data_IF_247213838294
#
_entry.id   IF_247213838294
#
_cell.length_a   1.000
_cell.length_b   1.000
_cell.length_c   1.000
_cell.angle_alpha   90.00
_cell.angle_beta   90.00
_cell.angle_gamma   90.00
#
_symmetry.space_group_name_H-M   'P 1'
#
loop_
_entity.id
_entity.type
_entity.pdbx_description
1 polymer ?
#
# COMPACT_ATOMS: atom_id res chain seq x y z
N UNK A 1 6.36 16.68 -24.31
CA UNK A 1 5.80 16.41 -23.03
C UNK A 1 6.25 14.87 -22.47
N UNK A 2 6.93 14.24 -23.41
CA UNK A 2 7.38 12.97 -22.99
C UNK A 2 9.06 12.98 -22.39
N UNK A 3 9.42 13.76 -22.06
CA UNK A 3 11.13 14.01 -21.91
C UNK A 3 11.06 14.07 -20.20
N UNK A 4 9.92 15.49 -19.76
CA UNK A 4 9.96 15.21 -18.21
C UNK A 4 9.35 14.44 -17.33
N UNK A 5 8.83 13.16 -17.44
CA UNK A 5 8.64 12.13 -16.95
C UNK A 5 9.44 11.46 -16.59
N UNK A 6 10.69 10.95 -16.88
CA UNK A 6 11.82 10.41 -16.37
C UNK A 6 12.71 11.23 -15.75
N UNK A 7 12.00 12.03 -14.78
CA UNK A 7 13.47 12.64 -13.77
C UNK A 7 12.61 12.34 -12.04
N UNK A 8 11.45 11.70 -11.94
CA UNK A 8 10.74 11.79 -11.05
C UNK A 8 11.16 10.49 -9.62
N UNK A 9 11.63 9.55 -10.59
CA UNK A 9 12.25 8.17 -9.71
C UNK A 9 13.89 7.98 -10.34
N UNK A 10 14.61 7.40 -9.47
CA UNK A 10 16.19 7.29 -9.38
C UNK A 10 15.85 5.83 -9.79
N UNK A 11 15.86 5.60 -10.97
CA UNK A 11 15.84 4.21 -11.30
C UNK A 11 16.68 2.85 -11.01
N UNK A 12 18.40 3.60 -10.63
CA UNK A 12 19.57 3.09 -10.09
C UNK A 12 19.20 2.76 -8.56
N UNK A 13 18.82 3.78 -8.03
CA UNK A 13 18.14 3.61 -6.31
C UNK A 13 17.35 2.54 -6.13
N UNK A 14 16.12 2.76 -7.08
CA UNK A 14 14.89 1.41 -7.20
C UNK A 14 15.53 0.34 -7.26
N UNK A 15 16.67 -0.03 -8.26
CA UNK A 15 17.23 -0.96 -8.01
C UNK A 15 18.00 -1.98 -7.01
N UNK A 16 18.70 -0.84 -6.37
CA UNK A 16 19.16 -1.29 -5.81
C UNK A 16 18.72 -1.29 -4.17
N UNK A 17 17.71 -0.51 -4.07
CA UNK A 17 17.08 -0.73 -2.90
C UNK A 17 16.12 -2.19 -2.94
N UNK A 18 15.62 -2.56 -4.38
CA UNK A 18 14.53 -4.04 -4.69
C UNK A 18 15.63 -4.99 -4.33
N UNK A 19 16.86 -4.92 -4.35
CA UNK A 19 18.27 -6.37 -4.12
C UNK A 19 17.97 -6.40 -2.84
N UNK A 20 18.44 -5.00 -1.99
CA UNK A 20 18.66 -5.05 -0.42
C UNK A 20 17.36 -5.76 0.24
N UNK A 21 16.49 -5.11 -0.23
CA UNK A 21 15.12 -5.71 0.72
C UNK A 21 14.81 -7.08 0.41
N UNK A 22 15.08 -7.63 -1.18
CA UNK A 22 14.99 -9.11 -1.47
C UNK A 22 15.80 -10.06 -0.30
N UNK A 23 16.99 -9.54 -0.20
CA UNK A 23 18.47 -10.18 0.41
C UNK A 23 18.12 -10.26 2.02
N UNK A 24 17.23 -9.28 2.22
CA UNK A 24 16.43 -9.09 3.60
C UNK A 24 15.86 -10.40 4.23
N UNK A 25 14.75 -10.57 2.93
CA UNK A 25 13.58 -11.61 2.72
C UNK A 25 14.58 -13.04 2.59
N UNK A 26 15.31 -13.04 1.89
CA UNK A 26 15.97 -14.35 1.61
C UNK A 26 17.06 -14.96 2.73
N UNK A 27 17.36 -13.85 3.96
CA UNK A 27 18.63 -14.17 4.60
C UNK A 27 17.40 -14.60 5.98
N UNK A 28 16.14 -14.61 5.96
CA UNK A 28 15.07 -14.91 6.56
C UNK A 28 15.12 -14.12 8.20
N UNK A 29 15.67 -13.01 8.07
CA UNK A 29 15.73 -12.09 9.17
C UNK A 29 14.33 -11.70 9.14
N UNK A 30 13.93 -10.89 10.66
CA UNK A 30 12.82 -10.19 11.49
C UNK A 30 12.99 -8.84 10.01
N UNK A 31 11.16 -8.93 9.65
CA UNK A 31 10.37 -9.36 10.39
C UNK A 31 9.88 -11.01 9.64
N UNK A 32 10.62 -11.51 8.49
CA UNK A 32 10.08 -12.74 7.91
C UNK A 32 10.65 -13.94 8.84
N UNK A 33 11.04 -14.09 9.56
CA UNK A 33 11.02 -15.07 10.80
C UNK A 33 10.10 -15.28 11.27
N UNK A 34 8.91 -14.32 11.38
CA UNK A 34 7.51 -14.47 12.11
C UNK A 34 6.47 -15.14 11.44
N UNK A 35 6.01 -16.20 11.95
CA UNK A 35 4.89 -17.34 11.31
C UNK A 35 3.95 -16.33 11.28
N UNK A 36 3.01 -16.23 9.96
CA UNK A 36 2.20 -16.26 9.52
C UNK A 36 2.18 -14.29 9.38
N UNK A 37 3.06 -13.76 8.96
CA UNK A 37 3.28 -12.55 8.83
C UNK A 37 2.22 -11.65 7.77
N UNK A 38 2.36 -12.63 6.70
CA UNK A 38 1.12 -11.63 5.70
C UNK A 38 -0.02 -12.44 5.91
N UNK A 39 -1.42 -11.64 6.43
CA UNK A 39 -2.35 -12.02 7.10
C UNK A 39 -3.37 -12.28 5.81
N UNK A 40 -3.16 -12.44 4.32
CA UNK A 40 -3.76 -12.86 3.24
C UNK A 40 -3.20 -14.09 2.95
N UNK A 41 -2.18 -14.37 3.89
CA UNK A 41 -1.91 -16.11 3.63
C UNK A 41 -2.64 -17.15 4.41
N UNK A 42 -3.26 -16.26 5.65
CA UNK A 42 -4.30 -16.85 6.10
C UNK A 42 -5.62 -17.27 6.10
N UNK A 43 -6.31 -18.48 5.52
CA UNK A 43 -7.45 -18.52 4.95
C UNK A 43 -8.65 -19.17 6.21
N UNK A 44 -9.82 -18.76 5.71
CA UNK A 44 -10.39 -19.40 6.43
C UNK A 44 -11.18 -21.09 6.36
N UNK A 45 -11.89 -21.56 7.52
CA UNK A 45 -11.66 -22.80 7.62
C UNK A 45 -12.19 -23.50 6.65
N UNK A 46 -11.40 -24.42 6.10
CA UNK A 46 -11.79 -25.65 5.31
C UNK A 46 -11.55 -24.92 3.85
N UNK A 47 -11.36 -23.88 3.67
CA UNK A 47 -10.83 -23.48 2.54
C UNK A 47 -9.55 -23.75 1.72
N UNK A 48 -9.52 -24.15 0.47
CA UNK A 48 -7.99 -24.70 0.09
C UNK A 48 -7.40 -23.79 -0.49
N UNK A 49 -6.01 -23.33 -0.64
CA UNK A 49 -5.51 -22.44 -1.19
C UNK A 49 -5.90 -22.88 -3.14
N UNK A 50 -5.81 -21.58 -4.23
CA UNK A 50 -6.34 -21.66 -5.42
C UNK A 50 -7.25 -22.74 -5.18
N UNK A 51 -8.44 -22.37 -4.84
CA UNK A 51 -9.93 -22.48 -4.98
C UNK A 51 -11.23 -21.46 -5.11
N UNK A 52 -12.08 -21.49 -5.57
CA UNK A 52 -13.02 -20.52 -5.79
C UNK A 52 -13.43 -19.86 -4.99
N UNK A 53 -13.32 -20.52 -3.28
CA UNK A 53 -13.40 -19.84 -2.26
C UNK A 53 -12.95 -19.04 -2.12
N UNK A 54 -10.93 -19.27 -2.25
CA UNK A 54 -10.13 -18.50 -1.86
C UNK A 54 -10.30 -17.51 -2.91
N UNK A 55 -10.56 -17.28 -4.59
CA UNK A 55 -10.52 -16.78 -4.91
C UNK A 55 -11.39 -15.41 -4.26
N UNK A 56 -12.89 -15.75 -3.99
CA UNK A 56 -13.61 -14.95 -3.59
C UNK A 56 -13.23 -14.10 -2.11
N UNK A 57 -13.21 -14.57 -1.56
CA UNK A 57 -12.27 -14.22 -0.08
C UNK A 57 -11.05 -13.36 -0.52
N UNK A 58 -9.96 -13.60 -1.34
CA UNK A 58 -9.32 -12.16 -1.48
C UNK A 58 -10.15 -11.38 -2.23
N UNK A 59 -10.55 -11.82 -3.72
CA UNK A 59 -11.32 -10.49 -3.97
C UNK A 59 -11.85 -9.69 -3.17
N UNK A 60 -12.89 -9.82 -2.12
CA UNK A 60 -13.60 -9.10 -0.99
C UNK A 60 -12.75 -8.37 0.11
N UNK A 61 -11.73 -9.56 0.11
CA UNK A 61 -11.01 -8.58 1.48
C UNK A 61 -9.86 -7.56 0.82
N UNK A 62 -9.57 -7.61 -0.03
CA UNK A 62 -8.50 -6.61 -0.84
C UNK A 62 -9.55 -5.51 -0.97
N UNK A 63 -11.11 -5.45 -1.22
CA UNK A 63 -11.80 -4.36 -1.90
C UNK A 63 -11.89 -3.63 -0.62
N UNK A 64 -12.33 -4.21 0.65
CA UNK A 64 -11.71 -3.28 1.79
C UNK A 64 -11.03 -2.72 2.36
N UNK A 65 -9.41 -3.20 2.26
CA UNK A 65 -8.14 -2.74 2.64
C UNK A 65 -7.88 -1.28 3.06
N UNK A 66 -9.13 -0.34 2.55
CA UNK A 66 -9.00 1.05 2.25
C UNK A 66 -8.73 1.31 3.94
N UNK A 67 -7.97 2.05 4.20
CA UNK A 67 -7.82 3.35 5.26
C UNK A 67 -7.73 2.38 6.87
N UNK A 68 -8.10 0.71 6.85
CA UNK A 68 -7.43 0.12 8.21
C UNK A 68 -6.63 -0.57 8.33
N UNK A 69 -6.19 -1.53 9.33
CA UNK A 69 -5.21 -2.51 9.53
C UNK A 69 -5.23 -3.46 8.70
N UNK A 70 -4.30 -4.15 7.60
CA UNK A 70 -4.44 -5.31 7.03
C UNK A 70 -5.06 -6.84 7.77
N UNK A 71 -4.14 -6.86 9.03
CA UNK A 71 -4.48 -7.82 9.73
C UNK A 71 -6.16 -8.15 10.60
N UNK A 72 -6.36 -6.44 10.56
CA UNK A 72 -8.11 -6.43 11.16
C UNK A 72 -9.05 -7.13 9.85
N UNK A 73 -8.83 -6.54 8.99
CA UNK A 73 -9.42 -6.96 7.20
C UNK A 73 -10.16 -8.35 7.51
N UNK A 74 -8.59 -8.59 7.14
CA UNK A 74 -8.75 -10.01 6.59
C UNK A 74 -8.88 -11.30 7.82
N UNK A 75 -9.15 -10.67 9.05
CA UNK A 75 -9.67 -11.58 10.43
C UNK A 75 -11.53 -11.11 10.31
N UNK A 76 -11.64 -10.53 10.04
CA UNK A 76 -13.07 -10.26 9.63
C UNK A 76 -13.81 -10.28 8.83
N UNK A 77 -12.92 -10.79 7.83
CA UNK A 77 -13.63 -11.62 6.32
C UNK A 77 -13.42 -12.93 6.41
N UNK A 78 -12.41 -13.57 7.42
CA UNK A 78 -12.39 -14.73 7.74
C UNK A 78 -13.69 -15.08 8.60
N UNK A 79 -14.00 -14.40 9.49
CA UNK A 79 -15.55 -14.63 10.27
C UNK A 79 -16.33 -14.47 9.27
N UNK A 80 -16.34 -13.69 8.49
CA UNK A 80 -17.58 -13.54 7.58
C UNK A 80 -17.75 -14.86 6.19
N UNK A 81 -16.45 -15.33 6.18
CA UNK A 81 -16.78 -16.26 5.56
C UNK A 81 -16.95 -17.59 5.75
N UNK A 82 -16.53 -17.90 6.76
CA UNK A 82 -16.97 -19.35 8.02
C UNK A 82 -18.40 -18.74 8.26
N UNK A 83 -19.02 -17.73 8.63
CA UNK A 83 -20.31 -17.56 9.10
C UNK A 83 -21.83 -17.58 7.63
N UNK A 84 -20.93 -17.05 6.49
CA UNK A 84 -21.97 -17.03 5.45
C UNK A 84 -21.69 -18.57 4.96
N UNK A 85 -20.69 -18.91 4.46
CA UNK A 85 -19.68 -20.16 3.88
C UNK A 85 -19.37 -19.38 2.51
N UNK A 86 -20.23 -19.67 1.77
CA UNK A 86 -19.74 -19.32 0.07
C UNK A 86 -20.25 -18.23 -0.09
N UNK A 87 -19.30 -17.39 -0.50
CA UNK A 87 -19.27 -15.65 -0.52
C UNK A 87 -19.80 -15.76 -2.45
N UNK A 88 -20.09 -16.29 -2.82
CA UNK A 88 -20.96 -15.99 -4.13
C UNK A 88 -22.56 -15.75 -3.95
N UNK A 89 -22.75 -15.72 -2.09
CA UNK A 89 -24.13 -15.71 -1.79
C UNK A 89 -23.91 -13.97 -1.23
N UNK A 90 -22.86 -13.47 -1.41
CA UNK A 90 -22.79 -11.86 -0.70
C UNK A 90 -23.71 -10.88 -1.35
N UNK A 91 -24.03 -11.20 -2.47
CA UNK A 91 -24.94 -10.33 -3.22
C UNK A 91 -25.84 -10.12 -2.53
N UNK A 92 -26.65 -11.44 -2.12
CA UNK A 92 -28.20 -11.34 -1.52
C UNK A 92 -28.01 -11.17 -0.42
N UNK A 93 -26.85 -11.02 0.79
CA UNK A 93 -26.62 -11.13 2.09
C UNK A 93 -27.49 -9.75 2.75
N UNK A 94 -27.86 -9.67 3.88
CA UNK A 94 -28.66 -8.23 4.08
C UNK A 94 -27.71 -7.74 4.65
N UNK A 95 -27.52 -6.26 4.25
CA UNK A 95 -26.74 -5.56 5.13
C UNK A 95 -26.62 -4.93 6.98
N UNK A 96 -27.77 -5.99 7.27
CA UNK A 96 -28.11 -5.63 8.64
C UNK A 96 -26.95 -6.85 9.20
N UNK A 97 -26.84 -8.18 8.38
CA UNK A 97 -26.19 -9.16 8.48
C UNK A 97 -24.63 -9.20 8.84
N UNK A 98 -24.08 -8.31 7.73
CA UNK A 98 -22.91 -7.61 7.88
C UNK A 98 -22.38 -6.92 8.53
N UNK A 99 -23.41 -5.77 8.90
CA UNK A 99 -22.79 -5.17 10.01
C UNK A 99 -22.85 -5.80 11.79
N UNK A 100 -23.33 -6.84 11.83
CA UNK A 100 -23.46 -7.15 12.94
C UNK A 100 -21.93 -8.51 12.72
N UNK A 101 -21.45 -8.36 11.55
CA UNK A 101 -20.52 -9.53 11.71
C UNK A 101 -18.64 -8.34 11.93
N UNK A 102 -19.39 -7.14 11.05
CA UNK A 102 -17.93 -6.78 10.60
C UNK A 102 -18.08 -5.48 11.81
N UNK A 103 -18.88 -4.85 12.68
CA UNK A 103 -18.52 -4.10 13.67
C UNK A 103 -17.96 -4.83 14.87
N UNK A 104 -17.62 -6.07 15.07
CA UNK A 104 -16.71 -5.91 16.39
C UNK A 104 -15.45 -5.41 15.83
N UNK A 105 -15.14 -5.98 14.53
CA UNK A 105 -13.85 -5.23 13.58
C UNK A 105 -13.39 -3.92 13.62
N UNK A 106 -14.71 -3.22 13.64
CA UNK A 106 -14.54 -2.08 12.63
C UNK A 106 -15.42 -0.93 13.33
N UNK A 107 -15.74 -0.84 14.60
CA UNK A 107 -16.44 -0.36 15.00
C UNK A 107 -17.86 0.20 14.90
N UNK A 108 -18.60 1.17 15.27
CA UNK A 108 -19.85 1.38 15.03
C UNK A 108 -20.07 2.22 13.88
N UNK A 109 -18.66 3.34 13.47
CA UNK A 109 -18.55 3.98 12.21
C UNK A 109 -19.33 3.56 11.22
N UNK A 110 -19.11 2.41 11.33
CA UNK A 110 -19.60 1.47 9.91
C UNK A 110 -20.73 1.50 9.34
N UNK A 111 -22.01 2.08 10.75
CA UNK A 111 -23.33 2.08 10.29
C UNK A 111 -24.00 3.25 9.29
N UNK A 112 -22.59 4.76 9.55
CA UNK A 112 -23.13 5.87 8.99
C UNK A 112 -21.83 6.18 8.56
N UNK A 113 -21.63 5.45 7.39
CA UNK A 113 -20.25 5.47 6.53
C UNK A 113 -19.84 7.14 5.91
N UNK A 114 -19.15 8.06 5.57
CA UNK A 114 -19.09 9.38 5.46
C UNK A 114 -18.53 9.13 3.67
N UNK A 115 -17.90 8.10 2.95
CA UNK A 115 -18.01 7.83 1.57
C UNK A 115 -17.52 6.46 1.83
N UNK A 116 -17.30 5.76 0.46
CA UNK A 116 -16.69 4.52 -0.09
C UNK A 116 -15.78 3.87 0.64
N UNK A 117 -14.56 4.82 1.47
CA UNK A 117 -13.50 4.17 2.10
C UNK A 117 -13.97 4.07 3.18
N UNK A 118 -14.93 4.87 3.86
CA UNK A 118 -15.72 4.51 5.06
C UNK A 118 -16.76 3.67 4.86
N UNK A 119 -17.12 2.89 3.65
CA UNK A 119 -18.03 2.11 3.60
C UNK A 119 -17.91 0.06 3.24
N UNK A 120 -17.37 -0.07 4.24
CA UNK A 120 -16.99 -1.66 4.25
C UNK A 120 -18.07 -2.67 3.69
N UNK A 121 -19.60 -2.19 3.62
CA UNK A 121 -20.50 -2.99 3.65
C UNK A 121 -20.60 -2.56 2.20
N UNK A 122 -21.21 -1.83 2.13
CA UNK A 122 -21.75 -0.81 0.88
C UNK A 122 -20.53 -1.51 -0.24
N UNK A 123 -19.03 -1.42 0.08
CA UNK A 123 -18.24 -1.67 -0.95
C UNK A 123 -18.74 -3.09 -1.23
N UNK A 124 -18.31 -4.13 -0.17
CA UNK A 124 -18.66 -5.61 -0.31
C UNK A 124 -20.26 -6.37 -1.06
N UNK A 125 -21.15 -5.71 -0.65
CA UNK A 125 -22.36 -5.75 -1.28
C UNK A 125 -22.53 -5.23 -3.05
N UNK A 126 -21.88 -4.29 -3.43
CA UNK A 126 -21.89 -3.22 -4.76
C UNK A 126 -21.02 -4.48 -5.49
N UNK A 127 -19.62 -4.67 -5.26
CA UNK A 127 -18.73 -5.25 -5.71
C UNK A 127 -19.37 -7.02 -6.02
N UNK A 128 -20.01 -7.24 -5.03
CA UNK A 128 -20.86 -8.83 -5.17
C UNK A 128 -22.03 -8.82 -6.24
N UNK A 129 -22.57 -8.05 -6.12
CA UNK A 129 -23.48 -7.58 -7.36
C UNK A 129 -22.78 -7.77 -8.66
N UNK A 130 -21.84 -6.50 -8.92
CA UNK A 130 -21.44 -5.91 -10.20
C UNK A 130 -20.30 -7.56 -10.73
N UNK A 131 -19.75 -8.25 -9.73
CA UNK A 131 -19.04 -9.21 -9.95
C UNK A 131 -19.69 -10.54 -10.45
N UNK A 132 -20.97 -10.85 -9.81
CA UNK A 132 -22.52 -11.73 -10.32
C UNK A 132 -22.85 -11.06 -11.79
N UNK A 133 -23.05 -10.01 -11.85
CA UNK A 133 -23.78 -9.19 -13.24
C UNK A 133 -22.71 -9.69 -14.22
N UNK A 134 -21.28 -9.44 -14.14
CA UNK A 134 -20.50 -9.04 -15.12
C UNK A 134 -19.55 -10.73 -15.55
N UNK A 135 -19.43 -11.07 -14.36
CA UNK A 135 -18.64 -13.02 -14.38
C UNK A 135 -19.01 -13.98 -13.87
N UNK A 136 -20.72 -13.74 -14.00
CA UNK A 136 -21.15 -15.14 -12.74
C UNK A 136 -20.61 -15.43 -11.12
N UNK A 137 -20.20 -14.45 -10.95
CA UNK A 137 -19.78 -14.44 -9.44
C UNK A 137 -18.34 -14.83 -9.62
N UNK A 138 -17.93 -15.11 -10.58
CA UNK A 138 -16.50 -15.63 -11.20
C UNK A 138 -15.25 -14.40 -11.05
N UNK A 139 -14.59 -14.15 -9.99
CA UNK A 139 -13.58 -12.91 -10.47
C UNK A 139 -12.28 -13.22 -11.04
N UNK A 140 -12.10 -14.41 -11.63
CA UNK A 140 -11.36 -15.38 -12.37
C UNK A 140 -11.27 -15.02 -13.91
N UNK A 141 -12.19 -14.49 -14.51
CA UNK A 141 -13.05 -14.27 -15.44
C UNK A 141 -12.62 -12.19 -15.70
N UNK A 142 -11.82 -11.59 -15.01
CA UNK A 142 -11.26 -10.55 -14.55
C UNK A 142 -9.93 -10.73 -15.36
N UNK A 143 -9.16 -11.77 -15.65
CA UNK A 143 -8.36 -12.09 -16.47
C UNK A 143 -8.24 -11.72 -17.84
N UNK A 144 -7.41 -11.05 -18.49
CA UNK A 144 -7.44 -10.52 -19.96
C UNK A 144 -6.21 -11.25 -20.56
N UNK A 145 -5.54 -11.14 -21.64
CA UNK A 145 -4.75 -11.51 -22.57
C UNK A 145 -3.54 -10.73 -21.73
N UNK A 146 -3.29 -9.31 -21.44
CA UNK A 146 -2.34 -8.78 -20.45
C UNK A 146 -2.82 -8.18 -19.22
N UNK A 147 -1.71 -7.85 -18.63
CA UNK A 147 -1.61 -7.34 -17.06
C UNK A 147 -2.26 -6.16 -17.25
N UNK A 148 -2.16 -5.24 -18.28
CA UNK A 148 -2.51 -3.71 -18.09
C UNK A 148 -4.03 -4.12 -18.11
N UNK A 149 -4.52 -4.76 -19.25
CA UNK A 149 -6.10 -4.71 -19.35
C UNK A 149 -6.80 -5.24 -18.53
N UNK A 150 -6.51 -6.84 -17.59
CA UNK A 150 -6.35 -7.13 -16.57
C UNK A 150 -6.79 -5.98 -15.23
N UNK A 151 -5.77 -5.21 -14.65
CA UNK A 151 -5.86 -4.28 -14.11
C UNK A 151 -7.22 -3.45 -13.90
N UNK A 152 -7.25 -2.64 -15.13
CA UNK A 152 -8.50 -2.03 -16.16
C UNK A 152 -9.84 -2.92 -15.45
N UNK A 153 -10.10 -4.02 -15.89
CA UNK A 153 -10.93 -4.85 -15.60
C UNK A 153 -11.28 -4.67 -14.08
N UNK A 154 -10.22 -5.17 -13.12
CA UNK A 154 -10.23 -5.14 -11.30
C UNK A 154 -10.93 -3.34 -10.83
N UNK A 155 -9.70 -2.91 -11.83
CA UNK A 155 -10.11 -1.20 -11.52
C UNK A 155 -11.28 -1.06 -11.54
N UNK A 156 -12.08 -1.47 -12.22
CA UNK A 156 -13.77 -0.88 -12.35
C UNK A 156 -14.48 -1.07 -11.29
N UNK A 157 -14.44 -2.04 -10.34
CA UNK A 157 -14.74 -1.99 -9.09
C UNK A 157 -14.59 -0.96 -8.03
N UNK A 158 -15.49 -1.12 -7.16
CA UNK A 158 -15.22 0.10 -6.05
C UNK A 158 -14.34 -0.54 -5.03
N UNK A 159 -13.86 0.76 -4.50
CA UNK A 159 -12.48 0.92 -3.92
C UNK A 159 -11.02 0.22 -4.72
N UNK A 160 -10.97 -0.31 -5.61
CA UNK A 160 -10.12 -1.12 -6.65
C UNK A 160 -9.48 0.36 -7.38
N UNK A 161 -8.48 0.98 -6.58
CA UNK A 161 -7.62 2.07 -7.08
C UNK A 161 -6.31 0.75 -8.09
N UNK A 162 -5.36 1.45 -8.77
CA UNK A 162 -4.24 0.19 -9.63
C UNK A 162 -3.73 -0.33 -8.59
N UNK A 163 -3.16 0.59 -7.61
CA UNK A 163 -2.51 -0.56 -6.45
C UNK A 163 -3.03 -1.80 -5.66
N UNK A 164 -4.29 -1.61 -5.33
CA UNK A 164 -5.35 -2.98 -5.10
C UNK A 164 -5.01 -3.74 -6.16
N UNK A 165 -5.64 -3.78 -7.23
CA UNK A 165 -5.89 -4.34 -8.60
C UNK A 165 -4.50 -4.67 -9.03
N UNK A 166 -3.05 -4.48 -8.14
CA UNK A 166 -1.72 -5.09 -8.24
C UNK A 166 -1.77 -5.93 -7.10
N UNK A 167 -2.65 -5.55 -6.04
CA UNK A 167 -2.38 -6.61 -4.44
C UNK A 167 -3.01 -7.75 -5.42
N UNK A 168 -4.46 -7.73 -6.18
CA UNK A 168 -5.33 -8.76 -6.20
C UNK A 168 -4.63 -9.83 -7.17
N UNK A 169 -3.87 -8.90 -8.14
CA UNK A 169 -3.47 -9.91 -9.18
C UNK A 169 -2.13 -10.50 -8.54
N UNK A 170 -1.57 -9.76 -7.27
CA UNK A 170 -0.37 -10.67 -6.73
C UNK A 170 -0.34 -11.49 -6.62
N UNK A 171 -1.76 -11.65 -5.29
CA UNK A 171 -2.37 -13.40 -4.74
C UNK A 171 -3.04 -13.96 -5.64
N UNK A 172 -3.41 -13.74 -6.94
CA UNK A 172 -3.76 -14.47 -7.41
C UNK A 172 -2.84 -15.56 -8.22
N UNK A 173 -1.59 -14.35 -8.63
CA UNK A 173 -0.36 -15.69 -9.16
C UNK A 173 0.45 -16.18 -8.12
N UNK A 174 0.56 -15.37 -6.78
CA UNK A 174 1.20 -16.26 -5.99
C UNK A 174 0.46 -17.53 -5.28
N UNK A 175 -0.85 -17.66 -6.02
CA UNK A 175 -1.89 -18.76 -5.31
C UNK A 175 -1.77 -20.02 -6.59
N UNK A 176 -1.02 -19.93 -7.99
CA UNK A 176 -1.45 -20.41 -8.68
C UNK A 176 -3.09 -20.56 -9.62
N UNK A 177 -3.54 -19.26 -9.35
CA UNK A 177 -5.01 -18.98 -9.63
C UNK A 177 -4.93 -18.44 -11.35
N UNK A 178 -3.74 -17.52 -11.41
CA UNK A 178 -3.64 -16.79 -12.57
C UNK A 178 -2.12 -17.33 -13.09
N UNK A 179 -1.61 -17.44 -14.22
CA UNK A 179 -0.50 -18.15 -14.65
C UNK A 179 0.16 -16.74 -15.28
N UNK A 180 0.12 -15.54 -14.88
CA UNK A 180 0.44 -14.67 -15.23
C UNK A 180 2.40 -14.79 -14.76
N UNK A 181 3.43 -14.41 -15.01
CA UNK A 181 4.68 -14.19 -15.26
C UNK A 181 4.69 -13.72 -13.72
N UNK A 182 5.55 -13.66 -12.66
CA UNK A 182 5.74 -13.06 -11.24
C UNK A 182 6.95 -11.71 -11.87
N UNK A 183 7.13 -11.46 -12.98
CA UNK A 183 8.03 -10.54 -13.14
C UNK A 183 7.49 -9.79 -13.80
N UNK A 184 6.19 -10.04 -14.59
CA UNK A 184 5.57 -8.93 -15.42
C UNK A 184 4.30 -8.47 -14.62
N UNK A 185 4.11 -8.66 -13.38
CA UNK A 185 3.05 -7.96 -12.90
C UNK A 185 3.60 -6.75 -12.11
N UNK A 186 2.53 -6.19 -11.78
CA UNK A 186 2.93 -4.73 -10.73
C UNK A 186 3.20 -5.34 -8.99
N UNK A 187 4.13 -4.54 -8.30
CA UNK A 187 3.92 -4.43 -6.71
C UNK A 187 2.36 -3.52 -6.85
N UNK A 188 2.08 -3.88 -5.81
CA UNK A 188 1.23 -3.01 -4.50
C UNK A 188 1.97 -1.51 -4.69
N UNK A 189 2.23 -0.45 -4.92
CA UNK A 189 2.72 0.56 -4.72
C UNK A 189 1.50 1.58 -3.40
N UNK A 190 1.96 1.20 -2.36
CA UNK A 190 1.26 1.97 -1.14
C UNK A 190 1.86 2.53 -0.18
N UNK A 191 1.57 3.05 1.11
CA UNK A 191 2.03 4.14 1.75
C UNK A 191 3.34 3.21 2.37
N UNK A 192 3.66 2.29 2.32
CA UNK A 192 4.65 1.22 3.03
C UNK A 192 5.58 1.39 1.38
N UNK A 193 5.60 1.43 0.56
CA UNK A 193 6.51 1.44 -0.51
C UNK A 193 6.89 2.86 -0.95
N UNK A 194 5.75 3.10 -0.72
CA UNK A 194 6.16 5.11 -1.20
C UNK A 194 7.14 5.72 -0.12
N UNK A 195 6.96 5.34 1.57
CA UNK A 195 7.95 6.13 2.63
C UNK A 195 8.99 5.31 2.38
N UNK A 196 9.47 3.67 2.22
CA UNK A 196 10.45 3.68 1.61
C UNK A 196 11.63 4.02 0.49
N UNK A 197 10.79 3.75 -0.34
CA UNK A 197 11.34 4.49 -1.69
C UNK A 197 11.96 6.00 -1.51
N UNK A 198 10.88 7.27 -0.83
CA UNK A 198 11.02 8.21 -0.15
C UNK A 198 12.86 8.25 0.82
N UNK A 199 12.30 7.55 1.71
CA UNK A 199 13.45 7.52 2.31
C UNK A 199 14.97 7.01 1.55
N UNK A 200 14.89 6.24 0.83
CA UNK A 200 16.33 5.50 0.13
C UNK A 200 16.75 6.62 -1.48
N UNK A 201 15.43 7.83 -1.25
CA UNK A 201 16.22 8.93 -2.30
C UNK A 201 15.75 7.97 -3.93
N UNK A 202 15.07 7.41 -3.37
CA UNK A 202 14.50 6.60 -5.15
C UNK A 202 13.63 7.78 -5.64
N UNK A 203 12.55 8.37 -4.80
CA UNK A 203 12.07 9.40 -5.62
C UNK A 203 12.68 10.60 -5.34
N UNK A 204 13.05 11.64 -6.23
CA UNK A 204 13.27 12.64 -6.43
C UNK A 204 12.43 13.85 -6.39
N UNK A 205 12.56 14.12 -4.77
CA UNK A 205 11.29 15.39 -4.40
C UNK A 205 11.61 16.79 -4.83
N UNK A 206 12.90 17.09 -5.53
CA UNK A 206 13.43 18.63 -6.14
C UNK A 206 11.84 19.22 -6.72
N UNK A 207 11.66 18.68 -7.81
CA UNK A 207 10.13 18.98 -8.73
C UNK A 207 8.85 19.64 -8.21
N UNK A 208 8.56 18.35 -7.14
CA UNK A 208 7.58 18.22 -6.51
C UNK A 208 7.05 18.63 -5.16
N UNK A 209 8.11 19.14 -4.33
CA UNK A 209 7.94 20.13 -3.40
C UNK A 209 6.79 21.42 -3.72
N UNK A 210 6.15 21.29 -2.88
CA UNK A 210 5.13 22.33 -2.64
C UNK A 210 6.36 23.22 -1.38
N UNK A 211 6.39 24.36 -1.14
CA UNK A 211 6.63 25.21 0.11
C UNK A 211 5.24 25.46 0.71
N UNK A 212 5.15 25.13 1.51
CA UNK A 212 4.19 25.67 2.63
C UNK A 212 4.70 27.35 3.00
N UNK A 213 4.79 28.00 2.05
CA UNK A 213 4.25 30.24 2.84
C UNK A 213 3.11 30.00 3.08
N UNK A 214 3.38 30.53 4.44
CA UNK A 214 2.19 31.32 5.18
C UNK A 214 1.10 32.30 3.78
N UNK A 215 1.61 32.89 2.76
CA UNK A 215 0.98 33.13 2.09
C UNK A 215 -0.31 32.42 1.03
N UNK A 216 -0.28 31.11 0.77
CA UNK A 216 -0.61 30.22 0.23
C UNK A 216 -2.34 29.94 1.10
N UNK A 217 -3.19 30.27 0.63
CA UNK A 217 -4.89 29.22 1.67
C UNK A 217 -4.73 27.95 1.24
N UNK A 218 -4.29 27.29 2.28
CA UNK A 218 -3.81 25.79 2.57
C UNK A 218 -5.79 24.97 2.43
N UNK A 219 -5.71 24.05 1.62
CA UNK A 219 -6.94 23.53 1.63
C UNK A 219 -6.94 23.05 2.74
N UNK A 220 -8.61 22.82 3.49
CA UNK A 220 -9.41 22.33 4.53
C UNK A 220 -8.34 21.12 5.20
N UNK A 221 -8.33 20.11 4.71
CA UNK A 221 -7.49 18.74 4.64
C UNK A 221 -6.15 18.76 5.37
N UNK A 222 -5.36 19.64 4.00
CA UNK A 222 -3.90 19.93 4.36
C UNK A 222 -3.49 21.00 6.02
N UNK A 223 -4.83 21.95 6.51
CA UNK A 223 -4.89 22.74 7.68
C UNK A 223 -4.76 21.42 8.68
N UNK A 224 -5.89 20.69 8.62
CA UNK A 224 -6.18 19.79 9.46
C UNK A 224 -4.76 18.81 9.93
N UNK A 225 -4.13 18.53 8.91
CA UNK A 225 -3.19 17.72 9.05
C UNK A 225 -1.64 18.81 9.66
N UNK A 226 -1.70 19.88 9.19
CA UNK A 226 -0.72 20.50 10.11
C UNK A 226 -0.96 21.22 11.27
N UNK A 227 -2.02 20.96 11.86
CA UNK A 227 -2.49 20.93 13.16
C UNK A 227 -2.43 20.17 14.19
N UNK A 228 -3.06 18.74 13.19
CA UNK A 228 -2.36 17.28 13.56
C UNK A 228 -1.30 17.36 14.26
N UNK A 229 -0.35 17.47 13.25
CA UNK A 229 1.07 17.61 13.32
C UNK A 229 1.93 18.21 14.58
N UNK A 230 1.74 19.64 14.71
CA UNK A 230 1.81 20.85 15.67
C UNK A 230 1.19 19.89 16.64
N UNK A 231 0.00 19.42 17.22
CA UNK A 231 -0.32 18.91 18.53
C UNK A 231 0.41 17.55 18.60
N UNK A 232 0.64 17.04 17.68
CA UNK A 232 1.93 15.72 18.29
C UNK A 232 3.14 15.75 18.69
N UNK A 233 3.56 17.18 18.50
CA UNK A 233 4.82 18.00 18.13
C UNK A 233 5.82 17.42 17.35
N UNK A 234 5.53 17.07 16.32
CA UNK A 234 6.23 16.83 14.92
C UNK A 234 7.20 17.89 14.69
N UNK A 235 6.51 19.20 14.56
CA UNK A 235 6.69 20.46 13.94
C UNK A 235 6.18 21.48 15.10
N UNK A 236 6.37 22.57 14.49
CA UNK A 236 5.87 23.59 15.29
C UNK A 236 5.72 24.71 14.24
N UNK A 237 4.75 25.81 14.67
CA UNK A 237 4.48 27.12 13.56
C UNK A 237 4.97 27.67 13.04
N UNK A 238 6.27 28.05 13.56
CA UNK A 238 7.68 28.72 12.78
C UNK A 238 8.44 27.33 11.97
N UNK A 239 8.06 25.96 12.11
CA UNK A 239 8.97 25.37 10.94
C UNK A 239 8.19 25.64 9.60
N UNK A 240 6.85 25.61 9.80
CA UNK A 240 5.94 25.99 8.61
C UNK A 240 6.05 27.85 7.74
N UNK A 241 6.02 28.58 9.12
CA UNK A 241 6.08 30.10 8.66
C UNK A 241 7.57 30.15 7.66
N UNK A 242 8.69 29.30 8.67
CA UNK A 242 10.42 29.66 7.58
C UNK A 242 10.48 28.28 6.83
N UNK A 243 9.08 28.01 6.21
CA UNK A 243 9.20 26.64 5.00
C UNK A 243 10.06 25.93 4.91
N UNK A 244 10.30 25.23 6.70
CA UNK A 244 11.05 23.94 6.85
C UNK A 244 10.85 23.09 6.49
N UNK A 245 9.40 22.66 6.29
CA UNK A 245 8.46 21.63 6.22
C UNK A 245 7.71 21.79 4.79
N UNK A 246 8.43 20.99 3.91
CA UNK A 246 7.89 20.62 2.43
C UNK A 246 6.87 19.60 2.12
N UNK A 247 5.57 19.93 1.40
CA UNK A 247 5.03 18.67 1.36
C UNK A 247 5.03 18.29 0.20
N UNK A 248 4.56 17.06 0.05
CA UNK A 248 4.53 16.60 -1.03
C UNK A 248 3.05 15.47 -1.19
N UNK A 249 2.64 15.66 -2.32
CA UNK A 249 1.44 14.58 -2.53
C UNK A 249 1.79 13.44 -2.99
N UNK A 250 1.28 11.83 -2.44
CA UNK A 250 1.74 11.09 -2.75
C UNK A 250 1.36 9.78 -4.24
N UNK A 251 -0.06 10.41 -4.82
CA UNK A 251 -0.45 10.54 -6.11
C UNK A 251 0.20 10.48 -7.50
N UNK A 252 1.53 11.52 -6.73
CA UNK A 252 2.30 11.87 -7.90
C UNK A 252 3.23 10.97 -7.96
N UNK A 253 3.50 9.84 -7.11
CA UNK A 253 4.49 8.69 -7.37
C UNK A 253 3.82 7.33 -7.41
N UNK A 254 2.44 7.42 -7.52
CA UNK A 254 1.88 5.94 -7.27
C UNK A 254 2.31 5.20 -8.89
N UNK A 255 1.91 5.96 -10.00
CA UNK A 255 2.44 5.42 -11.23
C UNK A 255 3.81 5.49 -11.90
N UNK A 256 4.57 6.41 -11.28
CA UNK A 256 5.98 6.42 -11.38
C UNK A 256 6.40 4.98 -10.60
N UNK A 257 6.46 4.81 -9.70
CA UNK A 257 6.93 3.98 -8.80
C UNK A 257 6.34 2.55 -9.06
N UNK A 258 5.05 1.99 -9.89
CA UNK A 258 4.67 1.01 -10.33
C UNK A 258 5.06 0.78 -11.42
N UNK A 259 6.02 1.91 -12.81
CA UNK A 259 6.54 1.61 -13.45
C UNK A 259 7.81 1.11 -13.66
N UNK A 260 8.47 1.89 -12.56
CA UNK A 260 9.59 1.69 -12.13
C UNK A 260 10.19 0.18 -11.43
N UNK A 261 8.79 0.04 -10.37
CA UNK A 261 9.43 -1.32 -10.11
C UNK A 261 9.13 -2.54 -10.90
N UNK A 262 8.23 -2.34 -12.18
CA UNK A 262 8.03 -3.30 -12.64
C UNK A 262 8.83 -3.46 -14.10
N UNK A 263 9.50 -2.69 -14.56
CA UNK A 263 10.42 -2.36 -14.58
C UNK A 263 11.96 -3.26 -14.25
N UNK A 264 12.11 -2.62 -13.06
CA UNK A 264 13.27 -3.51 -11.92
C UNK A 264 13.11 -4.99 -12.09
N UNK A 265 11.75 -5.46 -11.53
CA UNK A 265 11.23 -7.31 -11.66
C UNK A 265 11.30 -7.65 -12.87
N UNK A 266 11.52 -7.23 -14.36
CA UNK A 266 11.17 -7.53 -15.13
C UNK A 266 13.15 -7.77 -15.38
N UNK A 267 13.73 -6.40 -15.71
CA UNK A 267 15.24 -6.73 -16.17
C UNK A 267 16.36 -7.36 -14.60
N UNK A 268 15.98 -7.03 -13.68
CA UNK A 268 16.68 -8.01 -12.66
C UNK A 268 16.14 -9.30 -12.29
N UNK A 269 15.09 -9.88 -13.23
CA UNK A 269 14.29 -10.94 -13.05
C UNK A 269 14.18 -11.26 -11.29
N UNK A 270 13.43 -10.16 -10.57
CA UNK A 270 13.17 -10.11 -9.30
C UNK A 270 11.42 -10.38 -9.59
N UNK A 271 11.24 -11.63 -8.95
CA UNK A 271 9.72 -11.88 -8.17
C UNK A 271 9.01 -10.34 -7.78
N UNK A 272 8.04 -10.30 -8.73
CA UNK A 272 7.06 -9.14 -8.00
C UNK A 272 6.52 -9.02 -6.93
N UNK A 273 6.22 -10.62 -6.53
CA UNK A 273 5.51 -11.33 -4.95
C UNK A 273 6.31 -11.12 -4.44
N UNK A 274 7.47 -11.40 -4.47
CA UNK A 274 8.75 -11.22 -3.51
C UNK A 274 9.11 -9.74 -2.79
N UNK A 275 9.28 -9.14 -3.41
CA UNK A 275 9.66 -7.74 -3.41
C UNK A 275 8.34 -7.29 -3.26
N UNK A 276 6.77 -6.90 -3.62
CA UNK A 276 5.91 -6.56 -2.66
C UNK A 276 5.68 -6.93 -0.71
N UNK A 277 5.59 -8.32 -1.03
CA UNK A 277 5.50 -9.11 0.34
C UNK A 277 6.82 -8.45 0.91
N UNK A 278 7.94 -8.42 1.14
CA UNK A 278 9.13 -7.75 1.25
C UNK A 278 8.88 -6.51 2.12
N UNK A 279 8.47 -5.44 0.69
CA UNK A 279 8.32 -4.47 1.27
C UNK A 279 6.95 -4.01 2.24
N UNK A 280 5.83 -4.26 1.50
CA UNK A 280 5.11 -4.42 3.05
C UNK A 280 5.34 -5.21 4.55
N UNK A 281 6.32 -6.04 4.73
CA UNK A 281 6.48 -6.47 5.70
C UNK A 281 7.58 -5.63 6.39
N UNK A 282 8.78 -5.08 5.96
CA UNK A 282 9.60 -4.23 6.70
C UNK A 282 8.61 -3.19 6.91
N UNK A 283 7.85 -2.29 5.63
CA UNK A 283 7.01 -1.28 5.73
C UNK A 283 5.94 -1.04 7.01
N UNK A 284 5.73 -2.48 7.19
CA UNK A 284 4.83 -2.59 8.33
C UNK A 284 5.44 -2.92 9.70
N UNK A 285 6.09 -3.82 9.87
CA UNK A 285 6.87 -4.01 10.94
C UNK A 285 8.07 -3.63 11.54
N UNK A 286 9.05 -2.65 11.01
CA UNK A 286 10.43 -2.09 11.16
C UNK A 286 9.75 -0.44 11.04
N UNK A 287 9.36 -0.37 9.53
CA UNK A 287 9.62 1.07 9.16
C UNK A 287 7.90 2.19 9.89
N UNK A 288 7.39 1.39 9.98
CA UNK A 288 6.06 1.70 11.10
C UNK A 288 6.42 2.32 12.48
N UNK A 289 7.43 1.26 12.61
CA UNK A 289 7.97 1.44 14.56
C UNK A 289 9.49 2.39 14.53
N UNK A 290 9.44 2.74 13.45
CA UNK A 290 11.18 3.24 13.13
C UNK A 290 12.59 2.77 13.96
N UNK A 291 11.96 1.05 13.43
CA UNK A 291 13.38 0.30 14.01
C UNK A 291 14.00 0.27 12.77
N UNK A 292 14.93 0.39 12.91
CA UNK A 292 16.36 0.10 12.16
C UNK A 292 16.94 -1.20 11.78
N UNK A 293 16.67 -1.71 13.25
CA UNK A 293 17.82 -2.92 13.23
C UNK A 293 17.65 -4.09 12.80
N UNK A 294 16.70 -4.14 11.48
CA UNK A 294 16.59 -5.11 10.91
C UNK A 294 16.21 -4.73 9.08
N UNK A 295 16.33 -3.45 8.93
CA UNK A 295 16.76 -3.19 7.71
C UNK A 295 17.88 -2.80 7.19
N UNK A 296 18.97 -3.44 8.50
CA UNK A 296 20.38 -3.45 7.72
C UNK A 296 20.72 -1.72 7.16
N UNK A 297 20.35 -1.07 7.44
CA UNK A 297 20.92 0.47 7.20
C UNK A 297 20.60 0.92 5.56
N UNK A 298 20.10 -0.01 4.66
CA UNK A 298 20.33 0.89 3.42
C UNK A 298 19.09 2.02 3.42
N UNK A 299 18.60 2.19 3.66
CA UNK A 299 17.82 3.67 4.06
C UNK A 299 18.97 4.71 4.38
N UNK A 300 19.02 5.79 3.37
CA UNK A 300 20.37 6.78 3.89
C UNK A 300 19.78 7.69 4.84
N UNK A 301 18.03 7.68 5.00
CA UNK A 301 17.28 8.23 6.07
C UNK A 301 17.25 7.92 7.60
N UNK A 302 18.10 8.36 8.54
CA UNK A 302 17.79 7.82 9.95
C UNK A 302 15.81 7.46 10.50
N UNK A 303 15.96 6.40 11.11
CA UNK A 303 14.63 5.92 11.39
C UNK A 303 13.88 6.64 12.41
N UNK A 304 14.77 7.82 12.87
CA UNK A 304 13.55 8.93 13.81
C UNK A 304 13.09 9.70 12.89
N UNK A 305 13.50 9.80 11.34
CA UNK A 305 13.28 10.97 10.62
C UNK A 305 12.50 10.66 9.59
N UNK A 306 11.22 9.63 9.94
CA UNK A 306 10.35 9.43 9.79
C UNK A 306 9.29 10.34 8.89
N UNK A 307 9.32 10.83 8.02
CA UNK A 307 8.32 11.53 7.14
C UNK A 307 7.10 11.56 7.51
N UNK A 308 6.30 11.91 8.55
CA UNK A 308 4.93 11.89 9.01
C UNK A 308 4.09 12.16 7.44
N UNK A 309 3.29 11.53 7.83
CA UNK A 309 2.15 11.45 6.77
C UNK A 309 0.80 11.63 7.48
N UNK A 310 -0.19 12.15 6.79
CA UNK A 310 -1.17 12.11 7.11
C UNK A 310 -2.19 10.55 7.11
N UNK A 311 -3.04 10.64 7.91
CA UNK A 311 -3.70 9.05 8.06
C UNK A 311 -4.14 8.55 6.92
N UNK A 312 -4.20 9.14 6.03
CA UNK A 312 -4.33 8.34 4.05
C UNK A 312 -3.23 8.46 3.28
N UNK A 313 -2.23 8.80 4.13
CA UNK A 313 -0.64 9.13 3.27
C UNK A 313 -1.14 9.74 2.15
N UNK A 314 -2.23 10.53 2.05
CA UNK A 314 -1.79 11.44 0.31
C UNK A 314 -0.69 12.18 0.25
N UNK A 315 -0.62 12.83 2.07
CA UNK A 315 0.91 14.15 1.87
C UNK A 315 1.97 13.20 2.68
N UNK A 316 2.75 13.60 2.16
CA UNK A 316 4.25 13.14 2.70
C UNK A 316 4.87 15.08 3.07
N UNK A 317 4.97 14.71 4.28
CA UNK A 317 5.93 15.76 4.93
C UNK A 317 7.35 15.82 5.21
N UNK A 318 8.11 16.56 4.58
CA UNK A 318 9.52 16.27 4.36
C UNK A 318 10.20 17.59 5.16
N UNK A 319 11.28 17.61 6.51
CA UNK A 319 11.85 18.00 7.10
C UNK A 319 13.50 18.24 6.12
N UNK A 320 13.51 19.87 5.59
CA UNK A 320 14.60 20.39 4.95
C UNK A 320 15.92 20.09 5.61
N UNK A 321 16.19 20.63 6.83
CA UNK A 321 16.91 20.89 7.51
C UNK A 321 17.50 19.81 8.09
N UNK A 322 16.75 18.54 8.59
CA UNK A 322 17.16 17.30 8.70
C UNK A 322 17.96 16.41 7.73
N UNK A 323 17.78 16.91 6.33
CA UNK A 323 18.30 16.04 5.24
C UNK A 323 19.61 16.66 5.14
N UNK A 324 20.00 18.22 5.55
CA UNK A 324 21.77 18.22 5.64
C UNK A 324 22.04 17.84 6.69
N UNK A 325 22.17 17.28 7.13
CA UNK A 325 23.21 16.37 8.27
C UNK A 325 23.72 15.21 8.17
N UNK A 326 22.87 14.67 6.74
CA UNK A 326 23.15 13.02 6.65
C UNK A 326 24.11 13.35 5.68
N UNK A 327 23.94 14.44 4.83
CA UNK A 327 24.81 14.57 3.53
C UNK A 327 26.05 14.92 3.92
N UNK A 328 26.77 15.75 5.06
CA UNK A 328 28.08 15.95 5.68
C UNK A 328 28.68 15.18 6.42
N UNK A 329 27.95 14.22 7.33
CA UNK A 329 28.32 13.13 8.35
C UNK A 329 28.91 11.67 7.81
N UNK A 330 27.90 11.45 6.44
CA UNK A 330 28.21 10.03 5.73
C UNK A 330 29.32 10.17 4.74
N UNK A 331 30.05 11.29 4.23
CA UNK A 331 31.48 11.24 3.85
C UNK A 331 32.75 10.91 4.59
N UNK A 332 32.35 11.24 5.96
CA UNK A 332 33.60 11.44 7.40
C UNK A 332 34.04 10.21 7.90
N UNK A 333 33.26 8.98 7.32
CA UNK A 333 33.34 7.63 8.15
C UNK A 333 33.53 6.67 6.71
N UNK A 334 34.11 6.83 5.63
CA UNK A 334 34.58 6.17 4.55
C UNK A 334 35.73 6.30 3.74
N UNK A 335 36.60 6.22 5.43
CA UNK A 335 38.57 6.34 4.40
C UNK A 335 39.15 5.50 5.90
#
# INVERSE_FOLDING_TARGET
>A
MKQHKKRIINYSKAVNLAKSIIAVKTKKNFPFNKPNIFPDAILPDGIKEGSKEHELFLFHSISIDSMRQAEEVYKAMREVTNKIGNLNKLANIKKGHLENLLIPHFGNGIKNPKSSMTDPIGTLLFNAKKLEEKCGGDPTLLKTNNVKDTLKEIAKFRQYGIPKAALLMKNYVKSNIWDFSPYEIPIKVDRHVMRISLGCGVINTKDYVEILNGKRKLSIALRNVKDQLIRMKHYNEEDFNKGKVRIIRSDRFIIPLTEAYLQVTKEKKISAIDLDDAFWAIGAKSCKKNDATYCGTFCEVPCDMRYPSDNNAIYFFLDIDKRRNINQSHFDFMY
#
